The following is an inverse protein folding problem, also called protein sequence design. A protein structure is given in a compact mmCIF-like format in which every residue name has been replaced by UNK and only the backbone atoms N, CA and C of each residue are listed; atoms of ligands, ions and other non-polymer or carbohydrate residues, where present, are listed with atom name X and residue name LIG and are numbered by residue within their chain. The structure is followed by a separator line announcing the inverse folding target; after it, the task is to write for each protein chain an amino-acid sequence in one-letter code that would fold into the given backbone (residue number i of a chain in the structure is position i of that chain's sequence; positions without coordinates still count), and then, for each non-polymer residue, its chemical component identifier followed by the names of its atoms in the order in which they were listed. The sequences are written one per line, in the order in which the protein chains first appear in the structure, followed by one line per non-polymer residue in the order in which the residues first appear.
data_IF_272852204346
#
_entry.id   IF_272852204346
#
_cell.length_a   1.000
_cell.length_b   1.000
_cell.length_c   1.000
_cell.angle_alpha   90.00
_cell.angle_beta   90.00
_cell.angle_gamma   90.00
#
_symmetry.space_group_name_H-M   'P 1'
#
loop_
_entity.id
_entity.type
_entity.pdbx_description
1 polymer ?
#
# COMPACT_ATOMS: atom_id res chain seq x y z
N UNK A 1 -12.10 9.66 12.55
CA UNK A 1 -11.63 8.70 11.70
C UNK A 1 -11.26 7.24 12.75
N UNK A 2 -11.45 6.29 12.04
CA UNK A 2 -11.30 4.85 12.97
C UNK A 2 -9.56 4.60 13.00
N UNK A 3 -9.41 4.12 14.27
CA UNK A 3 -8.22 3.63 14.19
C UNK A 3 -7.22 2.74 13.05
N UNK A 4 -8.52 1.94 12.38
CA UNK A 4 -8.06 1.28 11.25
C UNK A 4 -7.75 1.52 9.77
N UNK A 5 -8.66 3.03 9.38
CA UNK A 5 -8.33 3.91 8.65
C UNK A 5 -6.95 4.32 8.75
N UNK A 6 -6.46 5.33 10.00
CA UNK A 6 -5.13 5.85 10.16
C UNK A 6 -4.33 4.85 9.80
N UNK A 7 -4.49 3.34 10.26
CA UNK A 7 -3.12 2.16 10.24
C UNK A 7 -3.12 1.35 8.61
N UNK A 8 -4.52 2.09 7.85
CA UNK A 8 -4.47 1.48 6.30
C UNK A 8 -3.63 2.66 5.66
N UNK A 9 -4.22 3.84 5.81
CA UNK A 9 -3.47 4.90 5.61
C UNK A 9 -1.79 5.18 5.22
N UNK A 10 -1.26 4.40 6.51
CA UNK A 10 0.08 4.46 7.38
C UNK A 10 0.63 3.60 6.54
N UNK A 11 0.47 2.21 6.14
CA UNK A 11 0.33 1.44 5.57
C UNK A 11 0.79 1.48 3.56
N UNK A 12 -0.23 2.42 2.86
CA UNK A 12 0.14 2.75 1.54
C UNK A 12 0.77 3.88 1.77
N UNK A 13 0.82 4.35 2.51
CA UNK A 13 2.32 5.45 2.38
C UNK A 13 3.58 4.69 2.70
N UNK A 14 3.63 4.02 3.82
CA UNK A 14 5.18 3.13 3.75
C UNK A 14 5.32 2.19 2.51
N UNK A 15 4.33 1.74 2.12
CA UNK A 15 4.38 1.23 0.67
C UNK A 15 4.68 1.92 -0.64
N UNK A 16 4.23 3.30 -0.62
CA UNK A 16 4.26 4.17 -1.67
C UNK A 16 5.64 4.73 -1.55
N UNK A 17 5.97 4.94 -0.29
CA UNK A 17 7.66 5.45 -0.31
C UNK A 17 8.31 4.17 0.00
N UNK A 18 8.45 3.05 -0.03
CA UNK A 18 9.17 1.34 -0.46
C UNK A 18 9.22 1.85 -1.95
N UNK A 19 8.27 1.97 -2.89
CA UNK A 19 8.25 1.77 -4.36
C UNK A 19 9.25 3.06 -4.35
N UNK A 20 9.52 4.55 -3.88
CA UNK A 20 9.70 5.51 -4.62
C UNK A 20 11.16 5.29 -4.16
N UNK A 21 11.67 4.50 -2.90
CA UNK A 21 13.07 3.78 -3.01
C UNK A 21 13.89 3.76 -3.70
N UNK A 22 12.90 2.81 -4.16
CA UNK A 22 13.51 1.00 -4.75
C UNK A 22 13.69 2.10 -6.36
N UNK A 23 12.65 2.72 -7.14
CA UNK A 23 13.60 3.90 -8.49
C UNK A 23 14.50 4.05 -7.78
N UNK A 24 14.46 4.86 -6.55
CA UNK A 24 15.81 6.14 -6.39
C UNK A 24 17.04 5.41 -6.38
N UNK A 25 17.25 4.14 -5.63
CA UNK A 25 18.32 3.35 -5.50
C UNK A 25 18.53 2.39 -6.59
N UNK A 26 17.43 2.15 -6.79
CA UNK A 26 17.41 0.39 -8.12
C UNK A 26 16.77 0.64 -9.18
N UNK A 27 16.12 1.74 -9.35
CA UNK A 27 15.16 1.93 -10.85
C UNK A 27 15.73 2.19 -11.91
N UNK A 28 17.00 1.48 -12.24
CA UNK A 28 17.84 1.65 -13.56
C UNK A 28 18.73 1.21 -13.96
N UNK A 29 19.94 -0.09 -12.65
CA UNK A 29 21.17 -0.07 -13.16
C UNK A 29 20.88 -1.42 -13.03
N UNK A 30 21.03 -2.02 -13.96
CA UNK A 30 21.89 -3.29 -14.61
C UNK A 30 23.10 -3.11 -13.44
N UNK A 31 23.46 -4.22 -12.80
CA UNK A 31 25.05 -4.04 -12.33
C UNK A 31 25.60 -3.97 -13.41
N UNK A 32 27.30 -3.06 -13.31
CA UNK A 32 28.32 -3.72 -13.91
C UNK A 32 28.51 -4.75 -15.09
N UNK A 33 28.12 -6.27 -14.81
CA UNK A 33 27.81 -7.22 -15.21
C UNK A 33 26.34 -7.54 -16.07
N UNK A 34 25.26 -6.41 -16.08
CA UNK A 34 24.58 -6.83 -16.53
C UNK A 34 23.46 -7.72 -15.83
N UNK A 35 23.63 -7.84 -14.90
CA UNK A 35 23.14 -8.63 -13.50
C UNK A 35 21.43 -7.94 -13.30
N UNK A 36 20.44 -8.13 -13.26
CA UNK A 36 19.24 -7.81 -12.49
C UNK A 36 19.68 -7.64 -10.97
N UNK A 37 19.76 -6.76 -10.49
CA UNK A 37 19.52 -6.15 -9.09
C UNK A 37 18.49 -7.00 -8.33
N UNK A 38 18.33 -8.04 -7.59
CA UNK A 38 17.34 -8.37 -6.63
C UNK A 38 17.15 -7.02 -6.15
N UNK A 39 15.98 -6.59 -5.92
CA UNK A 39 15.35 -5.48 -4.89
C UNK A 39 14.35 -5.99 -3.79
N UNK A 40 14.60 -6.42 -2.93
CA UNK A 40 13.95 -6.51 -1.57
C UNK A 40 12.79 -5.74 -1.44
N UNK A 41 12.92 -4.25 -1.95
CA UNK A 41 11.99 -3.28 -1.73
C UNK A 41 10.44 -3.64 -2.48
N UNK A 42 10.85 -4.17 -3.52
CA UNK A 42 9.61 -4.15 -4.96
C UNK A 42 8.42 -5.34 -4.14
N UNK A 43 8.95 -6.57 -3.49
CA UNK A 43 8.14 -7.63 -3.39
C UNK A 43 7.00 -6.67 -1.51
N UNK A 44 8.10 -5.70 -0.91
CA UNK A 44 7.86 -5.46 0.36
C UNK A 44 6.78 -3.53 0.32
N UNK A 45 7.10 -2.90 -1.19
CA UNK A 45 6.25 -2.45 -1.61
C UNK A 45 5.09 -2.52 -2.16
N UNK A 46 4.88 -3.84 -2.70
CA UNK A 46 3.96 -4.32 -3.40
C UNK A 46 3.03 -5.06 -2.52
N UNK A 47 3.45 -5.50 -1.25
CA UNK A 47 2.60 -6.09 0.04
C UNK A 47 2.19 -5.11 0.97
N UNK A 48 3.26 -4.28 1.28
CA UNK A 48 2.67 -2.87 2.02
C UNK A 48 1.35 -2.60 1.30
N UNK A 49 1.61 -2.08 0.09
CA UNK A 49 0.42 -1.13 -0.81
C UNK A 49 -1.01 -2.22 -0.75
N UNK A 50 -0.59 -2.84 -1.24
CA UNK A 50 -1.91 -4.42 -1.19
C UNK A 50 -2.63 -4.36 0.12
N UNK A 51 -1.75 -4.63 1.14
CA UNK A 51 -2.11 -5.25 2.44
C UNK A 51 -3.04 -3.62 3.15
N UNK A 52 -2.53 -2.53 2.76
CA UNK A 52 -2.65 -0.84 2.59
C UNK A 52 -4.23 -0.91 2.19
N UNK A 53 -3.94 -1.19 0.91
CA UNK A 53 -5.23 -0.81 0.10
C UNK A 53 -6.46 -1.75 0.51
N UNK A 54 -6.23 -2.79 0.88
CA UNK A 54 -7.04 -3.69 1.21
C UNK A 54 -8.28 -3.36 2.57
N UNK A 55 -7.42 -2.57 3.51
CA UNK A 55 -7.68 -2.24 4.15
C UNK A 55 -8.23 -1.22 4.17
N UNK A 56 -8.37 -0.63 3.54
CA UNK A 56 -8.51 1.04 2.89
C UNK A 56 -10.22 0.39 2.22
N UNK A 57 -10.27 -0.51 1.51
CA UNK A 57 -11.29 -0.78 0.99
C UNK A 57 -12.75 -1.57 1.84
N UNK A 58 -11.80 -2.56 2.80
CA UNK A 58 -12.82 -3.18 3.59
C UNK A 58 -13.53 -1.87 4.71
N UNK A 59 -12.88 -1.01 5.15
CA UNK A 59 -13.23 0.08 5.44
C UNK A 59 -14.45 1.10 4.95
N UNK A 60 -13.84 0.97 3.52
CA UNK A 60 -15.06 1.85 3.02
C UNK A 60 -16.28 1.03 3.22
N UNK A 61 -16.38 -0.01 2.74
CA UNK A 61 -17.49 -0.37 2.11
C UNK A 61 -18.16 -1.28 3.98
N UNK A 62 -17.36 -1.02 4.83
CA UNK A 62 -18.35 -1.23 5.94
C UNK A 62 -19.00 0.10 6.22
N UNK A 63 -18.31 1.70 5.76
CA UNK A 63 -18.79 2.39 6.07
C UNK A 63 -19.97 2.71 5.05
N UNK A 64 -20.22 2.24 4.05
CA UNK A 64 -21.43 2.04 2.94
C UNK A 64 -22.36 1.01 3.78
N UNK A 65 -22.27 0.32 3.71
CA UNK A 65 -22.91 -1.08 4.49
C UNK A 65 -24.06 0.09 6.00
N UNK A 66 -23.09 0.50 6.59
CA UNK A 66 -23.15 1.09 7.65
C UNK A 66 -24.11 2.78 7.52
N UNK A 67 -23.82 2.98 5.87
CA UNK A 67 -24.67 4.18 5.66
C UNK A 67 -26.33 3.49 4.50
N UNK A 68 -26.07 2.34 4.49
CA UNK A 68 -27.43 2.03 3.80
C UNK A 68 -28.76 1.77 5.12
N UNK A 69 -27.79 0.62 6.46
CA UNK A 69 -28.62 0.58 7.36
C UNK A 69 -29.02 1.52 8.17
N UNK A 70 -28.03 2.95 9.08
CA UNK A 70 -28.91 3.68 9.21
C UNK A 70 -29.38 4.87 8.73
N UNK A 71 -29.95 4.31 6.99
CA UNK A 71 -31.21 5.55 6.55
C UNK A 71 -32.30 4.93 6.66
N UNK A 72 -32.87 3.73 7.25
CA UNK A 72 -33.43 2.94 7.14
C UNK A 72 -34.63 3.25 8.95
N UNK A 73 -33.95 3.48 9.56
CA UNK A 73 -34.36 3.96 11.24
C UNK A 73 -34.29 5.56 11.07
#
# INVERSE_FOLDING_TARGET
MSKLTWLGIALVVSGVTSGILEQKFYGGRLDENNVLQESFFLPLAFTLTFLGGALIVVAMGRYWINRIRGSGN
#
